data_IF_894054705313
#
_entry.id   IF_894054705313
#
_cell.length_a   1.000
_cell.length_b   1.000
_cell.length_c   1.000
_cell.angle_alpha   90.00
_cell.angle_beta   90.00
_cell.angle_gamma   90.00
#
_symmetry.space_group_name_H-M   'P 1'
#
loop_
_entity.id
_entity.type
_entity.pdbx_description
1 polymer ?
#
# COMPACT_ATOMS: atom_id res chain seq x y z
N UNK A 1 -7.99 12.17 -20.60
CA UNK A 1 -6.59 12.14 -19.59
C UNK A 1 -6.41 11.37 -18.19
N UNK A 2 -7.19 11.46 -17.37
CA UNK A 2 -6.66 10.93 -15.68
C UNK A 2 -7.23 9.59 -15.99
N UNK A 3 -7.69 8.99 -16.78
CA UNK A 3 -8.19 7.35 -17.18
C UNK A 3 -6.59 6.62 -17.70
N UNK A 4 -5.82 7.31 -18.57
CA UNK A 4 -5.00 7.14 -19.31
C UNK A 4 -3.81 7.38 -18.67
N UNK A 5 -3.27 8.06 -17.44
CA UNK A 5 -2.53 8.40 -16.51
C UNK A 5 -2.97 8.64 -15.52
N UNK A 6 -3.35 7.85 -14.35
CA UNK A 6 -3.50 8.35 -12.99
C UNK A 6 -2.21 8.75 -12.39
N UNK A 7 -1.72 9.49 -13.04
CA UNK A 7 -0.45 10.27 -12.09
C UNK A 7 -0.42 11.75 -12.81
N UNK A 8 -1.09 12.05 -13.41
CA UNK A 8 -0.88 13.23 -13.99
C UNK A 8 -1.50 14.48 -13.37
N UNK A 9 -0.85 15.84 -13.06
CA UNK A 9 -1.25 16.67 -12.33
C UNK A 9 -2.10 17.57 -12.75
N UNK A 10 -2.97 18.06 -11.75
CA UNK A 10 -3.99 19.25 -11.98
C UNK A 10 -3.21 20.19 -13.06
N UNK A 11 -2.18 20.40 -12.67
CA UNK A 11 -1.32 21.43 -13.52
C UNK A 11 -1.10 21.45 -14.72
N UNK A 12 -0.95 19.87 -15.17
CA UNK A 12 -0.39 19.25 -16.75
C UNK A 12 -1.69 19.61 -17.17
N UNK A 13 -2.89 18.98 -16.98
CA UNK A 13 -4.29 19.08 -17.36
C UNK A 13 -4.82 20.24 -17.63
N UNK A 14 -4.46 21.19 -17.02
CA UNK A 14 -4.79 22.68 -17.07
C UNK A 14 -3.91 23.68 -18.41
N UNK A 15 -2.77 23.21 -18.19
CA UNK A 15 -1.76 23.72 -19.11
C UNK A 15 -2.24 23.00 -20.85
N UNK A 16 -2.28 22.01 -20.87
CA UNK A 16 -2.77 21.19 -21.74
C UNK A 16 -4.62 21.61 -22.39
N UNK A 17 -5.23 22.00 -21.63
CA UNK A 17 -6.52 22.23 -21.69
C UNK A 17 -7.15 23.62 -21.62
N UNK A 18 -5.96 24.36 -21.61
CA UNK A 18 -5.83 25.71 -21.30
C UNK A 18 -7.00 26.62 -20.18
N UNK A 19 -6.99 25.80 -19.27
CA UNK A 19 -8.01 26.31 -18.33
C UNK A 19 -7.40 26.35 -17.16
N UNK A 20 -8.26 27.07 -15.86
CA UNK A 20 -7.41 27.27 -14.66
C UNK A 20 -7.13 25.99 -14.29
N UNK A 21 -6.32 25.64 -12.69
CA UNK A 21 -6.23 24.70 -12.10
C UNK A 21 -7.17 24.39 -11.30
N UNK A 22 -7.68 25.60 -10.79
CA UNK A 22 -9.27 25.79 -9.96
C UNK A 22 -10.31 25.04 -10.04
N UNK A 23 -10.30 25.37 -12.46
CA UNK A 23 -11.40 24.87 -12.56
C UNK A 23 -11.15 23.33 -12.90
N UNK A 24 -9.80 22.92 -13.01
CA UNK A 24 -9.72 21.45 -13.05
C UNK A 24 -10.00 20.32 -11.85
N UNK A 25 -9.53 21.25 -10.81
CA UNK A 25 -10.17 20.93 -9.40
C UNK A 25 -11.65 20.58 -9.43
N UNK A 26 -12.47 21.72 -9.41
CA UNK A 26 -13.56 21.39 -9.71
C UNK A 26 -14.43 20.33 -9.99
N UNK A 27 -14.14 20.51 -11.49
CA UNK A 27 -14.22 19.17 -12.62
C UNK A 27 -13.90 18.07 -11.98
N UNK A 28 -12.75 18.15 -12.05
CA UNK A 28 -12.16 16.23 -11.16
C UNK A 28 -13.23 16.19 -9.86
N UNK A 29 -12.96 16.69 -9.12
CA UNK A 29 -13.66 16.72 -7.76
C UNK A 29 -15.23 16.11 -7.62
N UNK A 30 -15.49 17.85 -8.31
CA UNK A 30 -17.25 17.50 -7.76
C UNK A 30 -18.15 17.13 -8.99
N UNK A 31 -17.74 17.32 -10.20
CA UNK A 31 -18.40 16.69 -11.54
C UNK A 31 -18.01 14.84 -11.77
N UNK A 32 -16.44 15.19 -11.47
CA UNK A 32 -16.20 13.68 -12.61
C UNK A 32 -16.09 12.38 -11.11
N UNK A 33 -16.27 13.44 -9.87
CA UNK A 33 -16.11 12.48 -8.69
C UNK A 33 -14.46 11.88 -8.43
N UNK A 34 -13.65 11.94 -8.89
CA UNK A 34 -12.00 11.88 -8.92
C UNK A 34 -11.30 12.42 -7.38
N UNK A 35 -10.85 11.25 -6.90
CA UNK A 35 -10.21 11.84 -5.59
C UNK A 35 -8.71 11.58 -6.05
N UNK A 36 -7.57 12.33 -5.46
CA UNK A 36 -6.28 11.67 -5.92
C UNK A 36 -5.94 11.15 -4.26
N UNK A 37 -5.36 9.80 -4.78
CA UNK A 37 -4.97 9.13 -3.44
C UNK A 37 -3.47 8.50 -3.87
N UNK A 38 -3.34 8.14 -2.46
CA UNK A 38 -1.29 7.50 -2.75
C UNK A 38 -2.09 6.14 -3.27
N UNK A 39 -0.90 5.63 -4.01
CA UNK A 39 -0.75 4.53 -4.78
C UNK A 39 -0.08 3.26 -3.02
N UNK A 40 -1.01 1.99 -3.15
CA UNK A 40 -0.11 0.96 -2.25
C UNK A 40 1.27 0.54 -3.02
N UNK A 41 1.78 0.27 -1.78
CA UNK A 41 3.44 -0.34 -1.97
C UNK A 41 2.70 -1.86 -2.74
N UNK A 42 3.17 -2.72 -3.54
CA UNK A 42 3.00 -3.52 -3.61
C UNK A 42 5.05 -5.20 -3.65
N UNK A 43 5.06 -5.51 -3.02
CA UNK A 43 6.28 -6.54 -3.04
C UNK A 43 7.15 -6.66 -3.96
N UNK A 44 6.10 -7.35 -5.37
CA UNK A 44 6.95 -7.32 -6.41
C UNK A 44 5.74 -7.34 -7.58
N UNK A 45 6.58 -6.59 -8.75
CA UNK A 45 5.51 -6.97 -10.16
C UNK A 45 5.81 -8.50 -10.47
N UNK A 46 4.75 -9.05 -10.65
CA UNK A 46 4.50 -10.41 -10.67
C UNK A 46 4.34 -10.57 -12.43
N UNK A 47 4.79 -11.13 -13.03
CA UNK A 47 4.93 -11.65 -14.79
C UNK A 47 3.85 -12.66 -14.57
N UNK A 48 3.20 -12.61 -15.51
CA UNK A 48 2.20 -13.79 -16.16
C UNK A 48 2.04 -15.03 -15.59
N UNK A 49 2.96 -15.89 -15.76
CA UNK A 49 3.46 -16.97 -15.32
C UNK A 49 3.51 -17.24 -14.15
N UNK A 50 3.88 -16.39 -12.94
CA UNK A 50 4.08 -15.91 -11.64
C UNK A 50 2.49 -15.92 -11.48
N UNK A 51 1.83 -15.27 -11.77
CA UNK A 51 0.51 -14.85 -11.35
C UNK A 51 -0.36 -16.68 -11.70
N UNK A 52 -0.25 -16.97 -12.77
CA UNK A 52 -0.74 -17.99 -13.27
C UNK A 52 -0.17 -19.52 -12.34
N UNK A 53 0.76 -19.58 -11.92
CA UNK A 53 1.39 -20.30 -10.99
C UNK A 53 0.69 -20.31 -9.44
N UNK A 54 0.91 -18.94 -8.98
CA UNK A 54 0.15 -18.79 -7.61
C UNK A 54 -1.83 -19.16 -7.86
N UNK A 55 -2.14 -18.57 -8.82
CA UNK A 55 -3.60 -19.24 -8.95
C UNK A 55 -3.99 -20.72 -8.96
N UNK A 56 -3.01 -21.59 -9.59
CA UNK A 56 -3.38 -22.56 -9.75
C UNK A 56 -3.08 -23.55 -8.22
N UNK A 57 -1.46 -22.76 -7.68
CA UNK A 57 -1.28 -23.18 -6.23
C UNK A 57 -2.56 -22.81 -5.24
N UNK A 58 -3.32 -21.83 -5.37
CA UNK A 58 -4.16 -21.16 -4.30
C UNK A 58 -5.76 -22.03 -4.79
N UNK A 59 -5.55 -22.93 -6.18
CA UNK A 59 -6.29 -23.75 -6.33
C UNK A 59 -6.65 -24.77 -5.77
N UNK A 60 -5.49 -25.39 -5.79
CA UNK A 60 -4.95 -26.94 -5.54
C UNK A 60 -4.74 -26.92 -3.91
N UNK A 61 -5.17 -25.64 -3.23
CA UNK A 61 -5.11 -25.36 -1.90
C UNK A 61 -6.14 -25.07 -1.17
N UNK A 62 -7.23 -25.60 -1.74
CA UNK A 62 -8.71 -25.24 -1.71
C UNK A 62 -9.61 -26.98 -1.57
N UNK A 63 -9.42 -27.19 -0.17
CA UNK A 63 -9.62 -28.19 0.48
C UNK A 63 -11.56 -28.00 1.19
N UNK A 64 -12.28 -28.03 -0.14
CA UNK A 64 -13.79 -27.69 0.13
C UNK A 64 -14.62 -28.43 1.14
N UNK A 65 -14.11 -29.88 1.12
CA UNK A 65 -14.72 -30.78 2.02
C UNK A 65 -13.84 -30.87 3.15
N UNK A 66 -12.63 -30.31 3.68
CA UNK A 66 -12.08 -30.76 5.14
C UNK A 66 -12.53 -29.29 5.83
N UNK A 67 -12.95 -28.02 5.24
CA UNK A 67 -13.57 -26.77 5.60
C UNK A 67 -12.03 -26.46 6.23
N UNK A 68 -12.48 -26.07 7.81
CA UNK A 68 -11.53 -25.07 8.63
C UNK A 68 -10.72 -26.35 9.19
N UNK A 69 -11.18 -27.67 9.25
CA UNK A 69 -9.92 -28.38 9.61
C UNK A 69 -8.84 -29.03 9.57
N UNK A 70 -9.01 -28.50 7.75
CA UNK A 70 -7.57 -28.63 6.88
C UNK A 70 -6.62 -27.71 7.86
N UNK A 71 -7.41 -26.56 7.53
CA UNK A 71 -6.82 -24.88 8.35
C UNK A 71 -6.00 -25.17 9.51
N UNK A 72 -6.41 -26.22 10.59
CA UNK A 72 -5.98 -26.35 11.76
C UNK A 72 -4.91 -27.14 12.10
N UNK A 73 -4.54 -28.08 10.58
CA UNK A 73 -3.48 -29.05 10.54
C UNK A 73 -2.51 -27.88 10.21
N UNK A 74 -2.11 -27.19 9.85
CA UNK A 74 -1.50 -26.55 9.20
C UNK A 74 -0.29 -25.93 10.45
N UNK A 75 1.35 -25.80 10.49
CA UNK A 75 1.81 -24.72 11.35
C UNK A 75 2.72 -24.22 10.42
N UNK A 76 2.55 -23.00 10.28
CA UNK A 76 3.68 -22.02 9.26
C UNK A 76 4.46 -21.68 10.20
N UNK A 77 5.77 -21.43 9.21
CA UNK A 77 7.06 -20.66 10.22
C UNK A 77 7.44 -19.10 9.11
N UNK A 78 7.38 -18.27 9.67
CA UNK A 78 8.13 -17.01 8.74
C UNK A 78 9.43 -16.50 9.75
N UNK A 79 10.05 -15.84 9.16
CA UNK A 79 11.56 -15.21 9.87
C UNK A 79 11.21 -13.68 9.65
N UNK A 80 11.15 -12.59 10.43
CA UNK A 80 11.24 -11.05 10.29
C UNK A 80 11.87 -10.50 11.13
N UNK A 81 12.54 -9.30 10.53
CA UNK A 81 13.61 -8.75 10.72
C UNK A 81 12.92 -7.64 11.83
N UNK A 82 12.87 -7.83 13.46
CA UNK A 82 12.65 -6.77 14.51
C UNK A 82 13.70 -5.75 14.59
N UNK A 83 13.35 -4.57 14.43
CA UNK A 83 14.26 -3.19 14.46
C UNK A 83 14.05 -2.60 16.28
N UNK A 84 15.18 -2.25 16.52
CA UNK A 84 14.89 -1.91 18.01
C UNK A 84 14.33 -0.27 18.18
N UNK A 85 14.01 0.16 16.90
CA UNK A 85 13.33 1.81 16.29
C UNK A 85 12.95 1.68 15.04
N UNK A 86 11.75 1.58 14.57
CA UNK A 86 10.93 1.54 13.48
C UNK A 86 10.63 3.26 13.23
N UNK A 87 10.59 3.56 12.00
CA UNK A 87 10.63 4.88 11.53
C UNK A 87 8.86 4.64 11.31
N UNK A 88 7.88 5.94 12.08
CA UNK A 88 6.70 6.24 11.99
C UNK A 88 6.87 6.29 9.92
N UNK A 89 5.57 5.82 9.16
CA UNK A 89 5.21 6.02 7.99
C UNK A 89 4.63 7.53 8.14
N UNK A 90 4.76 7.96 6.55
CA UNK A 90 4.19 9.02 6.50
C UNK A 90 2.73 9.35 6.64
N UNK A 91 1.86 7.90 6.79
CA UNK A 91 0.30 8.52 6.94
C UNK A 91 0.57 8.11 8.92
N UNK A 92 0.76 7.53 9.49
CA UNK A 92 1.17 7.69 10.53
C UNK A 92 1.86 8.88 11.32
N UNK A 93 2.72 9.16 10.85
CA UNK A 93 3.39 10.51 11.21
C UNK A 93 2.27 12.15 10.76
N UNK A 94 0.79 11.77 10.23
CA UNK A 94 -0.01 12.71 10.31
C UNK A 94 -0.58 13.37 11.21
N UNK A 95 -0.06 14.80 11.49
CA UNK A 95 -0.53 15.58 12.89
C UNK A 95 -1.88 16.81 12.26
N UNK A 96 -2.61 16.87 13.20
CA UNK A 96 -3.14 18.05 13.29
C UNK A 96 -2.68 19.17 13.72
N UNK A 97 -2.81 20.37 12.81
CA UNK A 97 -1.93 21.27 13.28
C UNK A 97 -2.39 22.87 12.99
N UNK A 98 -2.47 24.09 13.32
CA UNK A 98 -2.84 25.24 13.01
C UNK A 98 -1.93 26.07 11.65
N UNK A 99 -2.37 26.64 10.96
CA UNK A 99 -2.37 27.00 9.53
C UNK A 99 -0.63 27.97 9.89
N UNK A 100 -0.63 28.51 11.05
CA UNK A 100 0.24 29.10 11.40
C UNK A 100 1.91 28.37 11.31
N UNK A 101 1.60 26.81 11.90
CA UNK A 101 2.54 26.19 12.66
C UNK A 101 3.10 24.45 11.81
N UNK A 102 3.75 24.52 10.45
CA UNK A 102 3.81 23.73 9.63
C UNK A 102 4.42 22.31 10.14
N UNK A 103 4.10 21.01 10.47
CA UNK A 103 4.83 20.27 10.86
C UNK A 103 6.52 20.37 10.12
N UNK A 104 7.41 19.91 11.41
CA UNK A 104 8.36 19.41 10.89
C UNK A 104 8.96 17.75 11.33
N UNK A 105 9.30 17.58 10.16
CA UNK A 105 9.65 15.83 10.33
C UNK A 105 10.76 15.56 9.91
N UNK A 106 11.81 15.43 10.50
CA UNK A 106 13.22 14.91 10.14
C UNK A 106 13.41 13.11 9.87
N UNK A 107 14.01 13.16 8.63
CA UNK A 107 14.41 11.78 8.17
C UNK A 107 14.83 11.13 8.76
N UNK A 108 14.14 10.33 9.65
CA UNK A 108 15.24 8.86 10.73
C UNK A 108 15.30 7.98 9.89
N UNK A 109 16.07 7.03 9.91
CA UNK A 109 16.13 5.90 9.29
C UNK A 109 16.24 4.66 10.29
N UNK A 110 15.54 3.48 10.48
CA UNK A 110 15.42 2.33 11.02
C UNK A 110 16.94 2.19 11.75
N UNK A 111 16.87 1.89 12.97
CA UNK A 111 18.17 1.21 13.41
C UNK A 111 18.92 0.49 13.07
N UNK A 112 20.07 0.76 12.45
CA UNK A 112 20.94 -0.58 12.02
C UNK A 112 21.33 -1.98 13.23
N UNK A 113 20.65 -1.59 14.25
CA UNK A 113 20.64 -3.14 15.40
C UNK A 113 19.03 -3.49 15.32
N UNK A 114 19.15 -4.41 14.94
CA UNK A 114 17.92 -5.23 14.73
C UNK A 114 18.46 -7.02 15.08
N UNK A 115 16.86 -7.85 15.68
CA UNK A 115 17.18 -9.18 15.85
C UNK A 115 16.28 -9.69 14.56
N UNK A 116 16.55 -11.27 14.40
CA UNK A 116 15.98 -12.00 13.60
C UNK A 116 14.74 -12.30 14.45
N UNK A 117 13.37 -12.53 13.89
CA UNK A 117 12.46 -13.33 15.08
C UNK A 117 12.24 -14.51 13.84
N UNK A 118 12.76 -15.53 14.58
CA UNK A 118 11.80 -16.96 14.16
C UNK A 118 10.55 -17.13 14.72
N UNK A 119 9.16 -17.44 14.17
CA UNK A 119 7.87 -17.96 14.63
C UNK A 119 7.25 -19.02 14.25
N UNK A 120 6.79 -19.77 14.67
CA UNK A 120 6.05 -20.98 14.67
C UNK A 120 4.92 -20.57 15.01
N UNK A 121 3.95 -20.88 14.06
CA UNK A 121 1.99 -20.46 14.48
C UNK A 121 1.06 -21.59 13.83
N UNK A 122 -0.04 -22.33 14.45
CA UNK A 122 -0.89 -22.60 13.92
C UNK A 122 -2.21 -22.11 14.49
N UNK A 123 -3.58 -22.88 14.77
CA UNK A 123 -4.11 -21.87 14.47
C UNK A 123 -4.82 -21.69 15.80
N UNK A 124 -4.44 -22.61 16.92
CA UNK A 124 -4.93 -22.45 18.32
C UNK A 124 -4.19 -20.96 19.19
#
# INVERSE_FOLDING_TARGET
MIKGNGRITQKDIAKQLEVSKERVQHINTDILGYRKVSARWVPQVLTDEMKMQRKTCAESLKHEEEGEEFIQRIVTRDESWVHHYDTESKRQSMEHRHKSSPPRKFKVVASARKVMLTVFLDSD
#
